data_IF_709111849385
#
_entry.id   IF_709111849385
#
_cell.length_a   1.000
_cell.length_b   1.000
_cell.length_c   1.000
_cell.angle_alpha   90.00
_cell.angle_beta   90.00
_cell.angle_gamma   90.00
#
_symmetry.space_group_name_H-M   'P 1'
#
loop_
_entity.id
_entity.type
_entity.pdbx_description
1 polymer ?
#
# COMPACT_ATOMS: atom_id res chain seq x y z
N UNK A 1 4.98 -12.94 12.52
CA UNK A 1 5.31 -11.41 12.10
C UNK A 1 4.51 -11.01 11.17
N UNK A 2 4.14 -9.95 11.27
CA UNK A 2 2.95 -9.23 9.57
C UNK A 2 4.07 -9.34 8.36
N UNK A 3 3.70 -10.18 7.54
CA UNK A 3 4.20 -10.06 6.34
C UNK A 3 4.07 -9.47 5.09
N UNK A 4 4.81 -8.07 5.13
CA UNK A 4 4.20 -6.93 4.58
C UNK A 4 5.08 -6.52 3.05
N UNK A 5 4.23 -5.94 2.55
CA UNK A 5 4.76 -5.23 1.35
C UNK A 5 4.77 -3.50 1.13
N UNK A 6 5.75 -2.95 1.24
CA UNK A 6 5.47 -1.67 1.17
C UNK A 6 5.74 -1.14 -0.20
N UNK A 7 4.50 -0.26 -0.50
CA UNK A 7 4.50 0.31 -2.10
C UNK A 7 4.82 1.59 -1.83
N UNK A 8 6.37 2.69 -2.39
CA UNK A 8 6.21 3.91 -2.07
C UNK A 8 7.22 4.47 -3.37
N UNK A 9 6.96 5.52 -4.17
CA UNK A 9 8.27 5.92 -5.35
C UNK A 9 8.80 6.73 -4.39
N UNK A 10 8.64 7.49 -3.56
CA UNK A 10 9.44 8.70 -2.95
C UNK A 10 10.22 8.02 -2.33
N UNK A 11 11.98 7.82 -2.54
CA UNK A 11 13.06 6.88 -1.89
C UNK A 11 13.38 7.32 -0.14
N UNK A 12 13.12 8.89 0.27
CA UNK A 12 13.14 9.29 0.98
C UNK A 12 11.80 8.56 1.85
N UNK A 13 10.50 8.62 2.04
CA UNK A 13 9.17 8.38 2.51
C UNK A 13 9.49 6.75 2.96
N UNK A 14 9.81 6.04 1.65
CA UNK A 14 10.21 4.55 1.29
C UNK A 14 11.24 4.08 2.33
N UNK A 15 12.55 4.72 2.42
CA UNK A 15 13.46 4.40 4.16
C UNK A 15 12.61 4.57 5.42
N UNK A 16 11.60 5.93 5.10
CA UNK A 16 11.12 5.95 6.43
C UNK A 16 10.25 5.19 6.80
N UNK A 17 9.21 4.53 5.96
CA UNK A 17 8.32 3.47 6.94
C UNK A 17 9.27 2.16 6.78
N UNK A 18 9.95 1.85 5.62
CA UNK A 18 10.79 0.62 6.18
C UNK A 18 10.88 0.64 7.52
N UNK A 19 11.36 1.75 8.09
CA UNK A 19 12.79 1.64 9.28
C UNK A 19 11.53 1.74 10.45
N UNK A 20 10.30 2.14 10.23
CA UNK A 20 9.28 2.28 11.14
C UNK A 20 8.52 1.04 11.44
N UNK A 21 8.15 0.42 10.03
CA UNK A 21 7.81 -1.16 10.22
C UNK A 21 8.79 -2.12 11.01
N UNK A 22 10.38 -1.95 10.59
CA UNK A 22 11.08 -2.70 11.18
C UNK A 22 11.54 -2.49 12.47
N UNK A 23 11.23 -1.13 13.11
CA UNK A 23 11.75 -1.21 14.41
C UNK A 23 10.10 -1.12 15.32
N UNK A 24 8.93 -1.40 15.15
CA UNK A 24 8.06 -1.22 15.58
C UNK A 24 7.81 -3.07 16.08
N UNK A 25 9.08 -4.23 15.04
CA UNK A 25 9.04 -5.55 15.80
C UNK A 25 7.71 -6.39 15.37
N UNK A 26 6.15 -5.91 15.13
CA UNK A 26 5.18 -6.61 14.40
C UNK A 26 5.12 -6.74 13.08
N UNK A 27 6.29 -6.56 12.16
CA UNK A 27 5.95 -6.66 11.09
C UNK A 27 7.12 -7.39 10.13
N UNK A 28 7.10 -7.68 9.07
CA UNK A 28 8.42 -8.45 8.50
C UNK A 28 8.62 -7.75 7.04
N UNK A 29 9.20 -7.19 6.58
CA UNK A 29 8.95 -6.37 5.42
C UNK A 29 9.77 -7.07 4.06
N UNK A 30 8.89 -7.72 3.44
CA UNK A 30 9.15 -8.69 2.17
C UNK A 30 9.11 -8.33 1.04
N UNK A 31 9.30 -7.23 0.29
CA UNK A 31 9.30 -6.55 -0.50
C UNK A 31 8.81 -4.83 -0.31
N UNK A 32 9.89 -4.17 -1.42
CA UNK A 32 9.95 -2.60 -1.36
C UNK A 32 9.73 -2.44 -2.64
N UNK A 33 8.56 -1.40 -3.41
CA UNK A 33 8.04 -1.61 -4.62
C UNK A 33 8.04 0.03 -4.85
N UNK A 34 8.55 0.50 -6.17
CA UNK A 34 8.00 1.59 -6.44
C UNK A 34 6.96 2.49 -6.81
N UNK A 35 6.29 0.75 -7.62
CA UNK A 35 4.76 1.38 -7.82
C UNK A 35 3.80 0.28 -8.25
N UNK A 36 2.82 -0.02 -8.06
CA UNK A 36 1.73 -0.82 -7.52
C UNK A 36 1.76 -2.12 -8.24
N UNK A 37 2.01 -1.76 -9.56
CA UNK A 37 2.19 -2.98 -10.40
C UNK A 37 3.12 -3.67 -10.20
N UNK A 38 4.65 -3.23 -9.56
CA UNK A 38 5.66 -3.75 -9.25
C UNK A 38 4.98 -5.20 -7.71
N UNK A 39 4.09 -4.42 -7.36
CA UNK A 39 3.80 -4.89 -5.67
C UNK A 39 2.84 -5.90 -5.95
N UNK A 40 2.05 -5.86 -7.29
CA UNK A 40 1.17 -6.67 -7.88
C UNK A 40 1.76 -8.10 -8.68
N UNK A 41 2.79 -8.00 -9.05
CA UNK A 41 3.61 -8.79 -9.78
C UNK A 41 4.00 -10.07 -9.14
N UNK A 42 5.08 -9.28 -7.19
CA UNK A 42 5.41 -10.35 -6.43
C UNK A 42 4.47 -10.70 -5.66
N UNK A 43 3.08 -10.23 -5.41
CA UNK A 43 2.03 -10.70 -4.29
C UNK A 43 1.94 -11.87 -4.34
N UNK A 44 1.89 -12.53 -3.48
CA UNK A 44 1.37 -13.89 -3.22
C UNK A 44 0.77 -14.35 -2.10
N UNK A 45 0.40 -15.41 -1.17
CA UNK A 45 -0.44 -15.78 -0.78
C UNK A 45 0.06 -15.84 1.08
N UNK A 46 1.49 -15.43 0.97
CA UNK A 46 2.25 -15.30 2.02
C UNK A 46 2.08 -13.70 2.87
N UNK A 47 1.37 -12.86 2.29
CA UNK A 47 1.88 -11.83 1.93
C UNK A 47 0.44 -11.44 2.76
N UNK A 48 0.49 -10.47 4.09
CA UNK A 48 -0.75 -10.08 4.70
C UNK A 48 -1.46 -8.74 4.80
N UNK A 49 -0.28 -8.17 4.76
CA UNK A 49 -0.26 -6.38 4.40
C UNK A 49 0.24 -6.03 3.46
N UNK A 50 -0.39 -4.97 2.92
CA UNK A 50 0.57 -4.11 1.74
C UNK A 50 0.29 -2.54 2.24
N UNK A 51 1.06 -2.00 2.59
CA UNK A 51 1.35 -0.85 3.07
C UNK A 51 1.19 0.32 1.65
N UNK A 52 0.60 1.22 0.79
CA UNK A 52 0.47 1.38 -0.16
C UNK A 52 0.54 2.87 -0.19
N UNK A 53 1.52 3.70 -0.72
CA UNK A 53 1.26 5.30 -0.50
C UNK A 53 0.46 5.41 -2.10
N UNK A 54 -0.17 6.57 -2.21
CA UNK A 54 -0.72 6.66 -3.41
C UNK A 54 -0.55 8.28 -3.43
N UNK A 55 0.27 8.71 -4.35
CA UNK A 55 0.54 9.75 -5.27
C UNK A 55 -0.36 10.31 -6.15
N UNK A 56 -0.58 11.82 -6.29
CA UNK A 56 -1.60 12.19 -7.00
C UNK A 56 -1.44 11.87 -8.68
N UNK A 57 -0.46 11.91 -9.59
CA UNK A 57 -0.29 11.66 -10.82
C UNK A 57 -0.65 10.41 -11.12
N UNK A 58 -0.04 9.22 -9.83
CA UNK A 58 -0.26 7.41 -9.97
C UNK A 58 -1.64 7.13 -9.75
N UNK A 59 -2.39 7.58 -8.25
CA UNK A 59 -3.54 7.34 -7.78
C UNK A 59 -4.02 6.27 -8.45
N UNK A 60 -4.70 6.40 -9.75
CA UNK A 60 -5.54 5.47 -10.43
C UNK A 60 -5.05 4.35 -10.68
N UNK A 61 -4.06 4.40 -11.27
CA UNK A 61 -3.10 2.88 -11.20
C UNK A 61 -3.12 2.60 -10.12
N UNK A 62 -2.15 2.99 -9.09
CA UNK A 62 -2.43 2.51 -7.77
C UNK A 62 -3.78 1.60 -7.42
N UNK A 63 -5.06 2.41 -7.75
CA UNK A 63 -6.06 1.83 -7.10
C UNK A 63 -6.42 0.70 -7.58
N UNK A 64 -6.23 0.96 -9.10
CA UNK A 64 -6.54 -0.23 -9.96
C UNK A 64 -5.84 -1.65 -9.55
N UNK A 65 -4.32 -1.43 -9.44
CA UNK A 65 -3.54 -2.46 -8.93
C UNK A 65 -4.12 -3.06 -7.64
N UNK A 66 -4.27 -2.05 -6.89
CA UNK A 66 -4.59 -2.36 -5.27
C UNK A 66 -6.25 -3.88 -5.70
N UNK A 67 -7.26 -2.91 -6.40
CA UNK A 67 -8.28 -3.71 -6.46
C UNK A 67 -8.20 -5.40 -6.69
N UNK A 68 -7.29 -5.31 -8.21
CA UNK A 68 -6.52 -6.54 -9.02
C UNK A 68 -5.77 -7.94 -7.66
N UNK A 69 -5.27 -6.98 -6.50
CA UNK A 69 -4.26 -7.80 -5.48
C UNK A 69 -5.32 -8.32 -4.64
N UNK A 70 -6.38 -7.82 -4.39
CA UNK A 70 -7.67 -8.10 -3.57
C UNK A 70 -8.59 -8.64 -3.77
N UNK A 71 -8.69 -8.81 -5.49
CA UNK A 71 -9.73 -10.24 -6.08
C UNK A 71 -8.49 -11.69 -6.10
N UNK A 72 -7.54 -11.26 -6.49
CA UNK A 72 -6.28 -12.56 -6.05
C UNK A 72 -5.81 -13.01 -5.18
N UNK A 73 -6.03 -11.89 -4.31
CA UNK A 73 -5.78 -12.22 -2.68
C UNK A 73 -6.51 -12.21 -1.93
N UNK A 74 -7.69 -12.40 -1.39
CA UNK A 74 -9.19 -11.48 -0.68
C UNK A 74 -8.25 -11.77 0.93
N UNK A 75 -7.50 -12.01 1.62
CA UNK A 75 -7.07 -12.25 2.62
C UNK A 75 -5.75 -11.51 2.81
N UNK A 76 -5.80 -10.78 1.92
CA UNK A 76 -4.49 -9.28 2.23
C UNK A 76 -5.45 -8.61 2.68
N UNK A 77 -4.71 -7.70 3.56
CA UNK A 77 -5.48 -6.09 3.86
C UNK A 77 -4.23 -4.72 3.17
N UNK A 78 -5.02 -4.01 2.64
CA UNK A 78 -3.84 -3.11 1.84
C UNK A 78 -4.28 -1.63 2.56
N UNK A 79 -3.59 -1.28 3.61
CA UNK A 79 -3.76 0.41 3.75
C UNK A 79 -3.16 1.35 2.91
N UNK A 80 -4.41 1.80 2.47
CA UNK A 80 -3.53 3.03 1.84
C UNK A 80 -3.36 4.37 2.49
N UNK A 81 -2.10 4.75 1.85
CA UNK A 81 -1.67 6.16 2.88
C UNK A 81 -1.66 7.50 1.66
N UNK A 82 -2.33 8.71 2.27
CA UNK A 82 -2.37 9.38 1.01
C UNK A 82 -1.68 10.89 2.22
N UNK A 83 -1.47 12.07 0.98
CA UNK A 83 -1.24 13.28 1.78
C UNK A 83 -2.09 13.81 0.97
N UNK A 84 -2.97 13.57 -0.10
CA UNK A 84 -4.20 14.17 -0.40
C UNK A 84 -5.21 14.42 -0.21
N UNK A 85 -6.46 15.23 -0.22
CA UNK A 85 -7.29 14.98 0.29
C UNK A 85 -8.52 14.80 -1.60
N UNK A 86 -8.36 13.89 -1.82
CA UNK A 86 -8.84 13.97 -3.33
C UNK A 86 -10.42 12.92 -3.50
N UNK A 87 -11.14 13.41 -3.55
CA UNK A 87 -13.11 12.76 -3.43
C UNK A 87 -12.36 11.21 -4.68
N UNK A 88 -12.23 11.64 -5.28
CA UNK A 88 -11.46 9.76 -6.37
C UNK A 88 -11.18 9.28 -5.59
N UNK A 89 -9.92 9.62 -4.65
CA UNK A 89 -8.95 8.31 -4.21
C UNK A 89 -10.51 7.53 -3.07
N UNK A 90 -10.63 8.65 -1.84
CA UNK A 90 -11.52 8.68 -1.24
C UNK A 90 -12.82 7.50 -1.51
N UNK A 91 -13.60 8.05 -2.90
CA UNK A 91 -14.20 7.24 -3.22
C UNK A 91 -13.88 5.74 -3.23
N UNK A 92 -12.69 5.51 -3.94
CA UNK A 92 -12.61 4.57 -4.69
C UNK A 92 -12.03 3.40 -3.55
N UNK A 93 -11.38 4.14 -2.18
CA UNK A 93 -11.04 3.50 -1.11
C UNK A 93 -12.00 3.00 -0.29
N UNK A 94 -13.12 3.09 -0.18
CA UNK A 94 -14.44 3.23 0.53
C UNK A 94 -15.05 1.92 -0.20
N UNK A 95 -14.87 1.98 -1.55
CA UNK A 95 -15.81 0.87 -2.28
C UNK A 95 -15.04 -0.88 -2.61
N UNK A 96 -14.12 -0.80 -1.50
CA UNK A 96 -13.41 -2.03 -0.78
C UNK A 96 -12.19 -2.51 -1.86
N UNK A 97 -11.49 -1.04 -2.57
CA UNK A 97 -9.95 -1.12 -3.00
C UNK A 97 -9.32 -1.79 -2.21
N UNK A 98 -9.43 -0.83 -0.70
CA UNK A 98 -8.17 -0.88 0.39
C UNK A 98 -9.27 -1.22 1.49
N UNK A 99 -8.79 -1.47 2.31
CA UNK A 99 -8.94 -2.06 3.72
C UNK A 99 -9.46 -0.78 4.73
N UNK A 100 -7.96 -0.08 4.88
CA UNK A 100 -8.31 1.53 5.50
C UNK A 100 -7.46 2.57 4.34
N UNK A 101 -8.20 3.75 5.15
CA UNK A 101 -7.27 4.83 3.82
C UNK A 101 -6.60 5.86 5.30
N UNK A 102 -5.36 6.17 5.36
CA UNK A 102 -4.91 7.17 5.82
C UNK A 102 -4.29 8.33 5.29
N UNK A 103 -4.07 9.32 6.02
CA UNK A 103 -4.09 10.73 5.61
C UNK A 103 -2.69 10.78 6.35
N UNK A 104 -1.44 11.36 5.27
CA UNK A 104 0.14 11.13 6.00
C UNK A 104 -0.10 13.15 6.64
N UNK A 105 0.56 13.21 8.10
CA UNK A 105 0.25 14.35 8.61
C UNK A 105 1.76 15.11 7.56
N UNK A 106 1.47 16.68 7.82
CA UNK A 106 2.32 17.26 7.21
C UNK A 106 3.31 18.27 8.85
#
# INVERSE_FOLDING_TARGET
>A
MIQTILVEDDLYIQKYFAERLETNGGFRLVGVYRDAFEAERHCDRTVQLILMDVQTQHKHSGLAAAGRIKQAFPNVKILVVTSLVDPEVLTKARTGVADSLWYKDH
#
